data_IF_760796570850
#
_entry.id   IF_760796570850
#
_cell.length_a   1.000
_cell.length_b   1.000
_cell.length_c   1.000
_cell.angle_alpha   90.00
_cell.angle_beta   90.00
_cell.angle_gamma   90.00
#
_symmetry.space_group_name_H-M   'P 1'
#
loop_
_entity.id
_entity.type
_entity.pdbx_description
1 polymer ?
#
# COMPACT_ATOMS: atom_id res chain seq x y z
N UNK A 1 14.21 -7.91 -9.68
CA UNK A 1 13.38 -6.43 -9.98
C UNK A 1 11.90 -6.68 -9.30
N UNK A 2 11.36 -7.72 -9.45
CA UNK A 2 10.28 -7.60 -8.94
C UNK A 2 9.92 -7.42 -6.77
N UNK A 3 11.15 -8.16 -6.64
CA UNK A 3 11.13 -8.44 -5.28
C UNK A 3 11.57 -6.54 -4.63
N UNK A 4 12.14 -5.70 -5.54
CA UNK A 4 12.47 -4.89 -5.03
C UNK A 4 10.87 -3.75 -5.12
N UNK A 5 10.33 -3.76 -5.99
CA UNK A 5 8.99 -3.42 -5.65
C UNK A 5 8.42 -3.55 -5.28
N UNK A 6 7.72 -4.35 -4.82
CA UNK A 6 7.06 -4.81 -3.72
C UNK A 6 7.68 -4.52 -2.20
N UNK A 7 9.56 -4.86 -2.19
CA UNK A 7 9.70 -3.64 -1.07
C UNK A 7 9.79 -1.85 -0.74
N UNK A 8 9.65 -1.45 -2.28
CA UNK A 8 10.05 -0.13 -2.18
C UNK A 8 8.15 0.32 -1.84
N UNK A 9 6.71 -0.40 -2.61
CA UNK A 9 5.33 -0.38 -2.33
C UNK A 9 5.14 -0.35 -0.69
N UNK A 10 5.68 -1.41 -0.22
CA UNK A 10 5.56 -1.96 1.13
C UNK A 10 6.18 -0.51 1.96
N UNK A 11 7.16 0.11 1.98
CA UNK A 11 8.01 1.02 2.36
C UNK A 11 6.84 2.16 1.99
N UNK A 12 6.63 2.66 0.87
CA UNK A 12 5.80 3.84 0.71
C UNK A 12 4.59 3.72 1.48
N UNK A 13 3.56 2.24 1.26
CA UNK A 13 2.28 2.08 2.60
C UNK A 13 3.07 2.13 3.75
N UNK A 14 4.34 1.77 4.57
CA UNK A 14 4.55 2.46 5.54
C UNK A 14 4.62 3.82 5.77
N UNK A 15 4.87 4.63 5.30
CA UNK A 15 5.54 6.11 5.51
C UNK A 15 4.03 6.98 5.90
N UNK A 16 3.26 6.18 4.42
CA UNK A 16 1.97 6.77 4.68
C UNK A 16 1.17 6.66 6.08
N UNK A 17 1.25 5.37 6.59
CA UNK A 17 0.74 4.92 7.72
C UNK A 17 1.39 6.38 8.74
N UNK A 18 2.33 6.18 8.97
CA UNK A 18 3.03 7.13 9.86
C UNK A 18 2.73 8.61 9.21
N UNK A 19 2.64 9.53 8.59
CA UNK A 19 2.29 10.26 8.23
C UNK A 19 0.25 10.64 8.39
N UNK A 20 -0.35 9.55 8.17
CA UNK A 20 -1.58 9.58 8.57
C UNK A 20 -2.13 9.60 10.11
N UNK A 21 -1.19 8.68 11.09
CA UNK A 21 -1.07 8.76 12.30
C UNK A 21 -0.81 10.06 12.79
N UNK A 22 0.55 10.66 12.26
CA UNK A 22 1.54 11.78 12.53
C UNK A 22 0.47 12.98 12.89
N UNK A 23 -0.44 13.13 11.51
CA UNK A 23 -1.64 14.33 11.55
C UNK A 23 -2.77 13.92 12.16
N UNK A 24 -2.99 13.30 12.68
CA UNK A 24 -4.17 12.78 13.61
C UNK A 24 -3.81 13.14 15.12
N UNK A 25 -2.44 12.95 15.33
CA UNK A 25 -1.84 13.66 16.43
C UNK A 25 -1.47 14.52 16.78
N UNK A 26 -1.04 15.31 15.62
CA UNK A 26 -0.53 16.46 15.35
C UNK A 26 -1.97 17.51 15.93
N UNK A 27 -3.22 16.84 15.17
CA UNK A 27 -4.74 17.45 15.30
C UNK A 27 -5.57 17.11 16.47
N UNK A 28 -5.31 16.47 17.56
CA UNK A 28 -6.21 15.44 18.59
C UNK A 28 -6.76 16.68 19.36
N UNK A 29 -6.00 17.87 19.50
CA UNK A 29 -6.78 18.58 20.34
C UNK A 29 -7.84 19.71 19.52
N UNK A 30 -7.59 19.60 17.93
CA UNK A 30 -8.54 20.47 17.09
C UNK A 30 -9.69 20.04 17.14
N UNK A 31 -10.89 21.24 17.50
CA UNK A 31 -11.94 21.21 17.86
C UNK A 31 -13.10 20.95 16.50
N UNK A 32 -13.39 20.14 16.27
CA UNK A 32 -13.95 19.36 14.61
C UNK A 32 -13.01 19.12 14.18
N UNK A 33 -11.94 18.28 14.59
CA UNK A 33 -11.45 17.82 13.55
C UNK A 33 -11.63 15.91 13.33
N UNK A 34 -11.62 15.75 12.32
CA UNK A 34 -11.94 14.17 11.38
C UNK A 34 -10.95 13.64 11.39
N UNK A 35 -10.62 12.58 11.98
CA UNK A 35 -9.76 11.33 12.11
C UNK A 35 -9.80 10.68 10.78
N UNK A 36 -8.01 10.32 10.15
CA UNK A 36 -7.94 9.89 9.30
C UNK A 36 -7.35 8.34 9.34
N UNK A 37 -7.62 7.78 8.60
CA UNK A 37 -6.92 6.17 8.25
C UNK A 37 -6.34 5.78 7.06
N UNK A 38 -5.47 5.30 7.13
CA UNK A 38 -5.04 5.06 5.92
C UNK A 38 -5.46 3.16 5.73
N UNK A 39 -5.67 2.53 4.23
CA UNK A 39 -6.05 1.85 4.20
C UNK A 39 -5.42 1.29 3.14
N UNK A 40 -5.08 -0.23 2.88
CA UNK A 40 -4.22 -0.49 1.83
C UNK A 40 -5.17 -1.69 1.03
N UNK A 41 -4.95 -1.76 0.20
CA UNK A 41 -5.76 -2.81 -1.08
C UNK A 41 -4.59 -3.77 -1.65
N UNK A 42 -4.70 -4.94 -2.34
CA UNK A 42 -3.82 -5.84 -3.11
C UNK A 42 -3.92 -4.95 -4.45
N UNK A 43 -2.55 -5.05 -5.09
CA UNK A 43 -2.33 -5.00 -6.47
C UNK A 43 -3.17 -6.57 -7.40
N UNK A 44 -3.30 -5.85 -8.56
CA UNK A 44 -4.00 -6.70 -9.78
C UNK A 44 -2.92 -8.41 -9.73
N UNK A 45 -3.30 -9.28 -9.50
CA UNK A 45 -2.38 -10.69 -9.71
C UNK A 45 -2.29 -11.11 -10.99
N UNK A 46 -0.19 -10.99 -11.72
CA UNK A 46 -0.39 -11.26 -12.82
C UNK A 46 0.27 -12.64 -13.20
N UNK A 47 -1.21 -13.29 -13.49
CA UNK A 47 -0.94 -14.99 -13.82
C UNK A 47 -0.15 -14.91 -14.90
N UNK A 48 1.07 -15.62 -14.72
CA UNK A 48 1.67 -16.17 -15.98
C UNK A 48 1.31 -17.34 -16.41
N UNK A 49 -0.16 -17.48 -17.31
CA UNK A 49 -0.05 -18.36 -17.90
C UNK A 49 1.24 -18.66 -18.96
N UNK A 50 1.88 -19.76 -19.49
CA UNK A 50 2.94 -20.36 -20.28
C UNK A 50 1.30 -20.13 -21.56
N UNK A 51 1.59 -19.15 -22.64
CA UNK A 51 1.10 -19.26 -23.77
C UNK A 51 1.82 -19.86 -24.32
N UNK A 52 1.57 -21.34 -24.78
CA UNK A 52 2.18 -22.46 -25.32
C UNK A 52 3.00 -23.40 -24.85
N UNK A 53 2.65 -23.79 -23.99
CA UNK A 53 3.49 -25.18 -23.66
C UNK A 53 2.64 -25.99 -24.77
N UNK A 54 3.69 -26.71 -25.63
CA UNK A 54 3.43 -27.13 -26.82
C UNK A 54 2.57 -28.28 -26.44
N UNK A 55 1.37 -27.96 -27.23
CA UNK A 55 0.57 -29.21 -28.55
C UNK A 55 1.39 -30.51 -28.64
N UNK A 56 1.59 -31.43 -28.50
CA UNK A 56 2.43 -32.25 -28.91
C UNK A 56 2.01 -33.79 -28.66
#
# INVERSE_FOLDING_TARGET
MRALRTAASGMAAQQLNVEVISNNIANMNTIGYKRQRAEFQDLLYQNVERMGAQSS
#
